data_IF_359790203599
#
_entry.id   IF_359790203599
#
_cell.length_a   1.000
_cell.length_b   1.000
_cell.length_c   1.000
_cell.angle_alpha   90.00
_cell.angle_beta   90.00
_cell.angle_gamma   90.00
#
_symmetry.space_group_name_H-M   'P 1'
#
loop_
_entity.id
_entity.type
_entity.pdbx_description
1 polymer ?
#
# COMPACT_ATOMS: atom_id res chain seq x y z
N UNK A 1 20.14 -25.07 -32.15
CA UNK A 1 19.73 -24.07 -31.38
C UNK A 1 18.56 -24.10 -30.37
N UNK A 2 19.03 -24.35 -29.13
CA UNK A 2 17.54 -24.23 -27.78
C UNK A 2 17.03 -23.23 -28.19
N UNK A 3 15.96 -23.28 -27.46
CA UNK A 3 14.71 -22.57 -27.44
C UNK A 3 15.48 -21.59 -26.25
N UNK A 4 15.12 -20.46 -25.91
CA UNK A 4 15.64 -19.63 -24.89
C UNK A 4 14.53 -19.65 -24.37
N UNK A 5 15.21 -19.99 -22.67
CA UNK A 5 14.09 -19.31 -21.65
C UNK A 5 13.79 -17.87 -21.43
N UNK A 6 12.66 -17.64 -21.62
CA UNK A 6 11.56 -16.38 -22.01
C UNK A 6 11.54 -15.50 -20.87
N UNK A 7 12.19 -14.41 -20.01
CA UNK A 7 12.16 -13.21 -19.23
C UNK A 7 11.01 -12.16 -19.93
N UNK A 8 9.89 -12.00 -19.37
CA UNK A 8 8.95 -10.91 -19.71
C UNK A 8 9.11 -9.27 -18.54
N UNK A 9 9.12 -8.67 -19.35
CA UNK A 9 9.45 -7.61 -18.65
C UNK A 9 8.39 -6.78 -19.00
N UNK A 10 7.18 -6.30 -18.17
CA UNK A 10 5.77 -5.66 -17.97
C UNK A 10 5.88 -4.52 -17.25
N UNK A 11 5.70 -3.01 -18.39
CA UNK A 11 5.98 -1.41 -17.82
C UNK A 11 5.28 -0.75 -18.51
N UNK A 12 4.69 0.01 -17.51
CA UNK A 12 4.52 2.02 -17.83
C UNK A 12 5.58 2.43 -19.32
N UNK A 13 5.09 3.06 -20.04
CA UNK A 13 5.91 4.02 -20.63
C UNK A 13 7.10 5.42 -19.54
N UNK A 14 7.88 5.13 -19.73
CA UNK A 14 9.07 5.83 -18.83
C UNK A 14 9.00 5.60 -17.70
N UNK A 15 9.26 4.21 -17.37
CA UNK A 15 9.28 3.56 -16.19
C UNK A 15 10.40 3.11 -15.96
N UNK A 16 11.58 3.42 -16.90
CA UNK A 16 13.31 2.84 -16.30
C UNK A 16 12.91 1.28 -17.25
N UNK A 17 12.10 0.84 -17.85
CA UNK A 17 12.23 -0.51 -18.88
C UNK A 17 12.99 -0.20 -19.51
N UNK A 18 13.87 0.42 -20.88
CA UNK A 18 14.92 0.83 -21.22
C UNK A 18 16.08 0.70 -20.51
N UNK A 19 16.11 1.26 -19.39
CA UNK A 19 17.82 1.24 -18.74
C UNK A 19 17.63 -0.48 -18.24
N UNK A 20 16.63 -0.85 -17.49
CA UNK A 20 16.71 -2.16 -17.45
C UNK A 20 16.64 -3.47 -18.30
N UNK A 21 16.40 -2.67 -19.61
CA UNK A 21 16.72 -3.73 -20.74
C UNK A 21 18.46 -3.67 -21.22
N UNK A 22 19.16 -2.24 -20.77
CA UNK A 22 20.28 -2.54 -20.92
C UNK A 22 20.93 -3.18 -20.16
N UNK A 23 20.53 -2.91 -18.81
CA UNK A 23 20.79 -4.02 -18.08
C UNK A 23 20.92 -5.35 -18.11
N UNK A 24 19.90 -5.79 -18.82
CA UNK A 24 19.94 -7.00 -18.76
C UNK A 24 20.71 -7.78 -20.80
N UNK A 25 21.16 -6.42 -21.19
CA UNK A 25 21.90 -7.05 -22.28
C UNK A 25 23.38 -6.91 -21.74
N UNK A 26 23.43 -7.17 -20.66
CA UNK A 26 24.95 -6.78 -19.92
C UNK A 26 25.77 -8.41 -19.59
N UNK A 27 24.36 -9.28 -19.63
CA UNK A 27 24.50 -10.76 -19.35
C UNK A 27 25.32 -11.51 -20.45
N UNK A 28 25.82 -12.40 -20.09
CA UNK A 28 26.57 -12.65 -20.96
C UNK A 28 25.59 -14.32 -21.32
N UNK A 29 24.48 -14.34 -21.01
CA UNK A 29 23.76 -15.57 -21.18
C UNK A 29 22.25 -15.08 -21.42
N UNK A 30 21.94 -13.54 -21.86
CA UNK A 30 21.16 -13.14 -22.41
C UNK A 30 21.12 -12.67 -23.61
N UNK A 31 19.94 -12.32 -24.21
CA UNK A 31 19.97 -11.80 -25.47
C UNK A 31 18.60 -11.02 -24.98
N UNK A 32 18.10 -9.77 -25.79
CA UNK A 32 17.06 -8.57 -25.32
C UNK A 32 16.56 -8.73 -26.90
N UNK A 33 15.16 -8.39 -26.72
CA UNK A 33 14.29 -7.81 -27.66
C UNK A 33 13.02 -6.75 -27.32
N UNK A 34 12.94 -5.78 -27.69
CA UNK A 34 12.77 -4.19 -27.55
C UNK A 34 11.66 -4.80 -27.95
N UNK A 35 10.25 -4.24 -27.16
CA UNK A 35 8.74 -3.94 -27.52
C UNK A 35 8.48 -5.17 -28.96
N UNK A 36 8.34 -6.35 -28.91
CA UNK A 36 8.43 -7.10 -29.99
C UNK A 36 6.85 -7.13 -30.15
N UNK A 37 5.63 -6.47 -29.83
CA UNK A 37 4.28 -6.48 -29.77
C UNK A 37 4.22 -5.10 -30.40
N UNK A 38 4.85 -4.38 -30.13
CA UNK A 38 4.54 -2.82 -31.05
C UNK A 38 3.87 -2.42 -32.41
N UNK A 39 4.76 -3.15 -33.15
CA UNK A 39 3.92 -3.23 -34.33
C UNK A 39 2.23 -3.31 -34.88
N UNK A 40 2.16 -4.88 -34.03
CA UNK A 40 0.88 -5.56 -34.44
C UNK A 40 -0.07 -4.62 -33.43
N UNK A 41 0.42 -3.60 -32.35
CA UNK A 41 -0.35 -2.98 -31.51
C UNK A 41 -0.65 -1.56 -32.18
N UNK A 42 0.54 -1.38 -32.95
CA UNK A 42 -0.33 0.07 -33.90
C UNK A 42 -0.86 -0.38 -34.96
N UNK A 43 -0.72 -1.72 -35.64
CA UNK A 43 -1.50 -2.14 -37.21
C UNK A 43 -3.13 -1.96 -36.18
N UNK A 44 -3.19 -2.65 -35.34
CA UNK A 44 -4.78 -3.13 -34.90
C UNK A 44 -5.92 -1.58 -34.38
N UNK A 45 -4.46 -1.02 -33.35
CA UNK A 45 -5.11 -0.08 -33.03
C UNK A 45 -5.34 1.51 -33.80
N UNK A 46 -4.85 1.38 -34.57
CA UNK A 46 -4.87 2.74 -35.70
C UNK A 46 -4.06 4.05 -35.42
N UNK A 47 -3.51 4.05 -33.63
CA UNK A 47 -2.89 5.07 -33.38
C UNK A 47 -2.02 5.58 -33.85
N UNK A 48 -1.79 6.85 -34.33
CA UNK A 48 -0.75 7.18 -35.43
C UNK A 48 0.32 7.92 -34.17
N UNK A 49 1.41 8.09 -35.22
CA UNK A 49 2.66 7.99 -34.27
C UNK A 49 3.67 8.60 -35.48
N UNK A 50 4.95 9.42 -35.39
CA UNK A 50 5.91 10.17 -36.23
C UNK A 50 6.51 9.28 -36.74
N UNK A 51 7.08 7.91 -36.39
CA UNK A 51 7.57 6.59 -37.11
C UNK A 51 6.70 5.75 -36.68
N UNK A 52 5.33 5.56 -36.73
CA UNK A 52 4.53 4.44 -37.30
C UNK A 52 4.65 3.72 -39.12
N UNK A 53 4.78 4.42 -39.56
CA UNK A 53 4.97 3.28 -40.86
C UNK A 53 6.52 2.78 -41.21
N UNK A 54 7.30 3.34 -40.26
CA UNK A 54 8.59 3.23 -40.13
C UNK A 54 8.89 1.49 -39.02
N UNK A 55 7.84 1.85 -38.21
CA UNK A 55 7.55 0.81 -37.15
C UNK A 55 7.22 -0.59 -37.62
N UNK A 56 5.54 -0.49 -38.82
CA UNK A 56 5.25 -1.53 -39.28
C UNK A 56 5.64 -2.49 -41.10
N UNK A 57 6.97 -1.16 -40.98
CA UNK A 57 7.80 -1.47 -42.87
C UNK A 57 8.34 -3.01 -42.22
N UNK A 58 9.46 -2.42 -40.73
CA UNK A 58 10.82 -3.22 -40.24
C UNK A 58 10.06 -4.19 -39.20
N UNK A 59 9.06 -4.63 -38.66
CA UNK A 59 8.47 -5.41 -37.62
C UNK A 59 7.09 -6.36 -37.74
N UNK A 60 6.94 -7.48 -37.34
CA UNK A 60 6.52 -8.24 -37.24
C UNK A 60 5.19 -7.66 -36.90
N UNK A 61 3.64 -7.64 -37.63
CA UNK A 61 2.59 -6.66 -37.15
C UNK A 61 1.47 -8.39 -37.09
N UNK A 62 1.96 -9.52 -36.77
CA UNK A 62 0.95 -10.46 -36.66
C UNK A 62 1.33 -10.62 -35.21
N UNK A 63 0.09 -10.74 -34.16
CA UNK A 63 0.96 -11.06 -32.72
C UNK A 63 0.57 -12.59 -32.93
N UNK A 64 0.32 -13.22 -32.93
CA UNK A 64 0.77 -14.50 -32.72
C UNK A 64 2.11 -15.03 -33.85
N UNK A 65 2.24 -14.21 -34.75
CA UNK A 65 4.09 -15.01 -35.48
C UNK A 65 4.72 -13.74 -34.74
N UNK A 66 4.80 -12.67 -33.63
CA UNK A 66 5.50 -12.35 -32.93
C UNK A 66 5.54 -13.16 -31.67
N UNK A 67 4.58 -13.70 -30.94
CA UNK A 67 4.58 -14.81 -29.79
C UNK A 67 5.52 -15.78 -30.19
N UNK A 68 4.59 -16.52 -31.58
CA UNK A 68 5.77 -18.13 -31.93
C UNK A 68 7.38 -18.11 -32.57
N UNK A 69 7.53 -16.71 -33.10
CA UNK A 69 8.56 -17.37 -34.01
C UNK A 69 9.50 -15.94 -33.67
N UNK A 70 9.44 -14.89 -32.67
CA UNK A 70 10.10 -13.72 -32.25
C UNK A 70 9.98 -14.03 -30.73
N UNK A 71 9.55 -13.99 -30.14
CA UNK A 71 9.46 -14.34 -28.55
C UNK A 71 9.98 -15.63 -28.04
N UNK A 72 9.03 -16.40 -29.00
CA UNK A 72 9.66 -18.49 -28.58
C UNK A 72 9.99 -19.32 -29.57
N UNK A 73 10.97 -18.09 -30.30
CA UNK A 73 11.93 -18.45 -31.89
C UNK A 73 13.30 -19.16 -31.19
N UNK A 74 13.38 -19.51 -32.01
CA UNK A 74 15.09 -20.12 -31.73
C UNK A 74 15.62 -18.55 -31.23
N UNK A 75 16.66 -18.92 -30.61
CA UNK A 75 17.66 -18.20 -29.80
C UNK A 75 19.45 -17.99 -30.14
N UNK A 76 20.13 -17.36 -29.14
CA UNK A 76 21.69 -17.54 -29.59
C UNK A 76 21.94 -17.76 -27.92
N UNK A 77 21.15 -17.42 -26.93
CA UNK A 77 21.29 -17.40 -25.93
C UNK A 77 20.72 -17.99 -24.79
N UNK A 78 20.99 -18.34 -23.58
CA UNK A 78 20.23 -19.03 -22.51
C UNK A 78 18.84 -18.59 -22.25
N UNK A 79 19.12 -17.44 -21.84
CA UNK A 79 17.88 -16.14 -21.56
C UNK A 79 16.96 -15.55 -22.70
N UNK A 80 16.24 -14.83 -22.90
CA UNK A 80 15.89 -14.44 -23.78
C UNK A 80 14.39 -13.15 -23.50
N UNK A 81 15.20 -11.66 -22.92
CA UNK A 81 14.72 -10.51 -22.15
C UNK A 81 13.52 -10.15 -23.22
N UNK A 82 12.14 -9.67 -23.18
CA UNK A 82 11.77 -9.04 -23.72
C UNK A 82 11.02 -8.36 -22.85
N UNK A 83 11.28 -6.64 -23.68
CA UNK A 83 10.71 -5.61 -23.13
C UNK A 83 9.09 -5.83 -23.37
N UNK A 84 8.26 -5.49 -22.90
CA UNK A 84 7.14 -4.98 -23.34
C UNK A 84 6.47 -3.73 -22.42
N UNK A 85 6.04 -2.85 -23.02
CA UNK A 85 5.06 -1.69 -22.90
C UNK A 85 3.26 -2.52 -22.40
N UNK A 86 2.59 -2.12 -21.39
CA UNK A 86 1.52 -3.10 -21.12
C UNK A 86 0.66 -2.94 -21.68
N UNK A 87 0.55 -1.50 -22.43
CA UNK A 87 -0.81 -1.50 -23.54
C UNK A 87 -0.66 -2.09 -24.62
N UNK A 88 0.46 -2.79 -25.14
CA UNK A 88 0.34 -3.05 -26.32
C UNK A 88 0.08 -4.48 -25.82
N UNK A 89 -0.10 -5.13 -25.27
CA UNK A 89 -1.34 -6.51 -24.89
C UNK A 89 -2.57 -6.37 -25.80
N UNK A 90 -2.57 -6.69 -26.55
CA UNK A 90 -3.86 -7.11 -27.44
C UNK A 90 -4.44 -7.96 -27.02
N UNK A 91 -5.61 -7.81 -26.64
CA UNK A 91 -6.55 -8.77 -26.42
C UNK A 91 -6.79 -10.18 -27.84
N UNK A 92 -6.75 -11.52 -27.02
CA UNK A 92 -6.23 -12.42 -28.32
C UNK A 92 -5.43 -12.67 -29.11
N UNK A 93 -4.44 -12.11 -27.99
CA UNK A 93 -2.78 -13.04 -28.58
C UNK A 93 -3.16 -14.19 -27.98
N UNK A 94 -1.62 -15.38 -28.59
CA UNK A 94 -1.73 -16.23 -28.07
C UNK A 94 -1.60 -16.59 -26.49
N UNK A 95 -2.26 -17.65 -25.86
CA UNK A 95 -2.20 -17.91 -24.07
C UNK A 95 -0.53 -18.01 -23.83
N UNK A 96 -0.17 -18.54 -25.15
CA UNK A 96 1.70 -19.22 -24.53
C UNK A 96 2.31 -17.56 -24.11
N UNK A 97 1.75 -16.58 -24.33
CA UNK A 97 2.56 -15.15 -23.52
C UNK A 97 2.57 -15.16 -22.39
N UNK A 98 1.38 -15.52 -21.94
CA UNK A 98 0.77 -15.10 -20.15
C UNK A 98 1.22 -16.74 -19.83
N UNK A 99 1.31 -17.71 -20.05
CA UNK A 99 1.13 -19.39 -19.62
C UNK A 99 3.00 -19.41 -19.58
N UNK A 100 3.64 -19.19 -20.38
CA UNK A 100 5.14 -19.43 -20.90
C UNK A 100 6.35 -18.49 -20.03
N UNK A 101 7.32 -18.92 -19.76
CA UNK A 101 8.32 -18.02 -19.65
C UNK A 101 8.06 -17.23 -17.87
N UNK A 102 9.12 -16.65 -17.70
CA UNK A 102 9.47 -16.01 -16.38
C UNK A 102 9.06 -14.41 -16.58
N UNK A 103 7.79 -13.90 -15.68
CA UNK A 103 7.02 -12.93 -15.41
C UNK A 103 7.62 -11.85 -14.29
N UNK A 104 7.71 -10.90 -14.27
CA UNK A 104 7.60 -9.63 -14.00
C UNK A 104 7.42 -8.19 -14.17
N UNK A 105 7.00 -7.45 -13.55
CA UNK A 105 6.33 -6.31 -13.37
C UNK A 105 7.14 -5.28 -13.00
N UNK A 106 7.63 -4.08 -13.98
CA UNK A 106 8.29 -2.51 -13.83
C UNK A 106 7.58 -1.62 -13.31
N UNK A 107 7.03 -1.24 -12.15
CA UNK A 107 5.99 -0.21 -11.91
C UNK A 107 7.02 1.02 -11.70
N UNK A 108 6.52 2.17 -11.81
CA UNK A 108 7.07 3.97 -11.65
C UNK A 108 6.28 4.30 -11.18
N UNK A 109 6.18 5.22 -9.57
CA UNK A 109 5.20 6.65 -9.61
C UNK A 109 4.68 7.27 -10.89
N UNK A 110 3.04 7.71 -11.03
CA UNK A 110 2.92 8.34 -12.13
C UNK A 110 3.36 9.97 -11.52
N UNK A 111 3.54 10.20 -10.40
CA UNK A 111 4.61 11.97 -10.35
C UNK A 111 5.15 11.75 -11.13
N UNK A 112 6.67 10.51 -11.55
CA UNK A 112 7.80 10.52 -12.23
C UNK A 112 7.36 10.70 -13.62
N UNK A 113 6.22 10.03 -13.85
CA UNK A 113 6.39 9.70 -15.43
C UNK A 113 5.66 10.57 -16.18
N UNK A 114 4.36 11.34 -15.90
CA UNK A 114 3.64 12.65 -16.20
C UNK A 114 4.71 13.36 -17.15
N UNK A 115 5.28 14.18 -15.59
CA UNK A 115 6.17 15.20 -16.68
C UNK A 115 7.66 14.62 -17.52
N UNK A 116 7.56 13.64 -17.47
CA UNK A 116 8.34 12.96 -18.21
C UNK A 116 7.88 12.50 -19.83
N UNK A 117 6.80 12.10 -19.86
CA UNK A 117 6.01 11.74 -20.62
C UNK A 117 5.60 12.97 -21.99
N UNK A 118 4.76 13.88 -21.31
CA UNK A 118 4.25 15.15 -21.84
C UNK A 118 5.56 15.51 -23.04
N UNK A 119 6.78 15.39 -22.62
CA UNK A 119 7.70 15.64 -23.55
C UNK A 119 7.92 15.12 -24.71
N UNK A 120 7.63 14.07 -25.02
CA UNK A 120 7.19 13.26 -25.92
C UNK A 120 6.28 13.24 -26.47
N UNK A 121 4.82 13.52 -25.94
CA UNK A 121 3.88 13.28 -26.60
C UNK A 121 2.61 13.88 -25.50
N UNK A 122 1.57 14.32 -25.50
CA UNK A 122 0.30 13.94 -24.70
C UNK A 122 -0.09 13.25 -23.76
N UNK A 123 -0.29 13.05 -22.45
CA UNK A 123 -0.45 12.16 -21.24
C UNK A 123 -2.09 11.94 -21.69
N UNK A 124 -2.18 10.33 -21.65
CA UNK A 124 -3.56 10.07 -21.13
C UNK A 124 -3.69 8.80 -20.05
N UNK A 125 -4.88 8.44 -20.01
CA UNK A 125 -4.88 7.07 -18.99
C UNK A 125 -4.64 6.30 -19.75
N UNK A 126 -5.21 5.67 -21.24
CA UNK A 126 -4.82 4.59 -21.81
C UNK A 126 -3.00 4.87 -22.34
N UNK A 127 -2.60 5.97 -22.75
CA UNK A 127 -1.39 6.18 -22.82
C UNK A 127 -0.10 5.31 -21.60
N UNK A 128 -0.71 5.62 -20.49
CA UNK A 128 0.50 5.49 -19.00
C UNK A 128 0.15 3.91 -19.02
N UNK A 129 -0.64 3.12 -19.44
CA UNK A 129 -0.61 1.73 -19.53
C UNK A 129 -0.84 1.23 -18.13
N UNK A 130 -0.92 1.55 -17.08
CA UNK A 130 -0.78 1.43 -15.44
C UNK A 130 -2.06 0.49 -15.13
N UNK A 131 -3.51 0.53 -15.99
CA UNK A 131 -4.86 -0.37 -15.81
C UNK A 131 -4.18 -1.89 -16.52
N UNK A 132 -3.63 -1.64 -17.71
CA UNK A 132 -2.86 -2.96 -18.02
C UNK A 132 -2.38 -3.44 -17.20
N UNK A 133 -1.77 -2.86 -16.74
CA UNK A 133 -0.30 -3.58 -15.76
C UNK A 133 -1.15 -4.38 -14.59
N UNK A 134 -1.77 -3.73 -13.93
CA UNK A 134 -2.86 -4.12 -12.88
C UNK A 134 -3.55 -5.60 -13.69
N UNK A 135 -4.14 -5.51 -14.80
CA UNK A 135 -4.74 -6.52 -15.36
C UNK A 135 -3.94 -7.83 -15.79
N UNK A 136 -2.65 -7.61 -16.22
CA UNK A 136 -1.51 -8.49 -16.47
C UNK A 136 -1.11 -9.13 -15.16
N UNK A 137 -1.03 -8.30 -14.21
CA UNK A 137 -0.77 -8.89 -12.89
C UNK A 137 -1.67 -9.96 -12.36
N UNK A 138 -3.21 -9.42 -12.47
CA UNK A 138 -4.54 -9.99 -12.13
C UNK A 138 -4.61 -11.16 -12.87
N UNK A 139 -4.07 -10.95 -14.53
CA UNK A 139 -3.92 -12.39 -15.21
C UNK A 139 -3.45 -13.52 -14.81
N UNK A 140 -1.95 -13.08 -14.18
CA UNK A 140 -1.24 -14.24 -14.15
C UNK A 140 -1.28 -15.07 -12.66
N UNK A 141 -1.48 -14.31 -11.88
CA UNK A 141 -2.55 -14.33 -10.29
C UNK A 141 -3.40 -15.65 -10.61
N UNK A 142 -4.01 -15.55 -11.43
CA UNK A 142 -5.37 -16.23 -11.56
C UNK A 142 -4.75 -17.66 -12.44
N UNK A 143 -3.81 -17.38 -13.39
CA UNK A 143 -3.02 -19.02 -13.91
C UNK A 143 -1.98 -19.29 -12.53
N UNK A 144 -2.10 -18.65 -11.61
CA UNK A 144 -1.26 -19.68 -10.65
C UNK A 144 0.69 -19.07 -10.53
N UNK A 145 0.75 -17.90 -11.38
CA UNK A 145 1.77 -17.53 -11.69
C UNK A 145 1.84 -15.93 -10.51
N UNK A 146 2.99 -16.38 -10.03
CA UNK A 146 2.79 -14.96 -8.93
C UNK A 146 4.13 -13.91 -9.64
N UNK A 147 3.72 -12.98 -10.47
CA UNK A 147 5.02 -12.30 -11.36
C UNK A 147 5.87 -11.39 -10.19
N UNK A 148 7.06 -10.87 -9.76
CA UNK A 148 7.71 -10.35 -9.02
C UNK A 148 7.52 -9.03 -9.61
N UNK A 149 7.03 -8.04 -8.46
CA UNK A 149 6.89 -6.57 -8.84
C UNK A 149 8.06 -5.66 -8.27
N UNK A 150 8.73 -5.13 -9.22
CA UNK A 150 10.12 -4.08 -8.80
C UNK A 150 9.21 -2.66 -9.35
N UNK A 151 10.19 -1.48 -8.42
CA UNK A 151 9.63 -0.55 -8.31
C UNK A 151 10.91 0.70 -8.67
N UNK A 152 10.74 1.42 -9.73
CA UNK A 152 11.90 2.51 -10.37
C UNK A 152 12.33 3.03 -9.56
N UNK A 153 11.94 3.61 -8.68
CA UNK A 153 12.56 4.44 -7.52
C UNK A 153 13.71 3.05 -6.38
N UNK A 154 13.09 2.35 -6.26
CA UNK A 154 13.86 1.49 -5.73
C UNK A 154 14.90 1.09 -6.45
N UNK A 155 14.80 0.78 -7.91
CA UNK A 155 15.86 0.65 -8.76
C UNK A 155 16.95 1.63 -8.73
N UNK A 156 16.26 2.83 -8.73
CA UNK A 156 17.52 3.55 -8.97
C UNK A 156 17.91 4.23 -7.46
N UNK A 157 17.59 3.90 -6.30
CA UNK A 157 18.08 4.18 -5.37
C UNK A 157 19.42 2.62 -4.75
N UNK A 158 18.97 1.82 -4.97
CA UNK A 158 19.40 0.83 -4.71
C UNK A 158 19.28 -0.05 -5.90
N UNK A 159 20.48 -0.03 -6.93
CA UNK A 159 20.23 -0.84 -8.17
C UNK A 159 20.54 -2.29 -7.76
N UNK A 160 21.82 -2.67 -7.07
CA UNK A 160 22.22 -3.93 -6.94
C UNK A 160 21.27 -4.68 -6.02
N UNK A 161 20.75 -4.22 -4.80
CA UNK A 161 19.86 -5.07 -4.38
C UNK A 161 18.68 -5.40 -4.87
N UNK A 162 17.96 -4.25 -5.58
CA UNK A 162 16.57 -4.43 -6.11
C UNK A 162 16.98 -5.97 -7.50
N UNK A 163 18.24 -5.44 -8.04
CA UNK A 163 18.61 -5.97 -9.77
C UNK A 163 18.63 -7.79 -8.75
N UNK A 164 19.31 -8.16 -7.54
CA UNK A 164 19.41 -9.65 -6.44
C UNK A 164 18.41 -9.94 -6.49
N UNK A 165 17.59 -8.72 -5.64
CA UNK A 165 16.13 -9.35 -5.47
C UNK A 165 15.20 -10.32 -6.64
N UNK A 166 15.52 -9.47 -7.75
CA UNK A 166 15.20 -9.65 -8.91
C UNK A 166 14.85 -10.72 -9.65
N UNK A 167 16.81 -11.12 -9.55
CA UNK A 167 17.56 -12.20 -10.06
C UNK A 167 16.77 -13.77 -9.16
N UNK A 168 16.90 -13.51 -8.01
CA UNK A 168 16.31 -14.69 -7.06
C UNK A 168 14.99 -14.81 -7.24
N UNK A 169 13.77 -13.60 -7.39
CA UNK A 169 12.26 -13.99 -7.98
C UNK A 169 12.41 -14.86 -8.70
N UNK A 170 13.57 -14.19 -10.31
CA UNK A 170 13.08 -15.21 -11.11
C UNK A 170 13.97 -16.32 -11.48
N UNK A 171 14.72 -16.80 -10.32
CA UNK A 171 15.47 -18.06 -10.08
C UNK A 171 16.52 -17.99 -11.32
N UNK A 172 17.33 -16.70 -11.41
CA UNK A 172 18.34 -17.14 -12.40
C UNK A 172 19.91 -16.10 -11.63
N UNK A 173 21.00 -16.41 -12.30
CA UNK A 173 22.16 -15.86 -11.02
C UNK A 173 22.03 -14.39 -11.56
N UNK A 174 22.43 -13.48 -10.50
CA UNK A 174 22.35 -12.25 -10.98
C UNK A 174 24.48 -12.18 -11.19
N UNK A 175 24.48 -11.29 -12.15
CA UNK A 175 25.68 -10.68 -12.61
C UNK A 175 25.84 -9.44 -12.70
N UNK A 176 27.16 -8.88 -12.26
CA UNK A 176 27.22 -7.41 -11.77
C UNK A 176 27.49 -6.33 -12.85
N UNK A 177 27.72 -7.03 -13.84
CA UNK A 177 27.65 -6.46 -15.65
C UNK A 177 26.29 -5.48 -15.74
N UNK A 178 25.26 -6.32 -15.04
CA UNK A 178 24.29 -5.99 -15.25
C UNK A 178 23.84 -4.49 -14.73
N UNK A 179 25.14 -3.91 -14.03
CA UNK A 179 24.89 -2.57 -13.08
C UNK A 179 25.31 -1.67 -14.14
N UNK A 180 26.39 -1.74 -14.92
CA UNK A 180 26.43 -0.58 -15.57
C UNK A 180 26.59 -1.12 -16.98
N UNK A 181 26.70 -0.09 -18.17
CA UNK A 181 26.58 -0.16 -19.72
C UNK A 181 27.52 0.88 -20.60
N UNK A 182 28.08 0.60 -21.41
CA UNK A 182 28.72 1.67 -22.21
C UNK A 182 27.50 3.27 -22.84
N UNK A 183 27.66 3.86 -22.86
CA UNK A 183 26.77 5.01 -23.14
C UNK A 183 26.74 5.09 -24.95
N UNK A 184 25.27 5.22 -25.17
CA UNK A 184 25.14 4.96 -26.49
C UNK A 184 24.22 3.94 -27.08
N UNK A 185 23.85 4.11 -28.05
CA UNK A 185 22.68 3.03 -28.83
C UNK A 185 23.04 1.84 -28.97
N UNK A 186 22.59 0.36 -28.69
CA UNK A 186 22.36 -0.58 -28.71
C UNK A 186 21.79 -1.26 -29.73
N UNK A 187 21.93 -2.42 -30.70
CA UNK A 187 21.85 -2.91 -31.83
C UNK A 187 20.40 -3.13 -31.86
N UNK A 188 19.67 -3.65 -30.83
CA UNK A 188 18.73 -4.26 -30.34
C UNK A 188 17.67 -3.19 -29.96
N UNK A 189 17.83 -2.24 -29.81
CA UNK A 189 17.18 -0.73 -29.66
C UNK A 189 15.76 -0.27 -31.21
N UNK A 190 14.97 -0.79 -30.56
CA UNK A 190 13.68 -0.67 -31.49
C UNK A 190 13.94 0.98 -32.41
N UNK A 191 13.08 0.94 -33.66
CA UNK A 191 13.15 2.06 -34.40
C UNK A 191 12.56 3.67 -33.77
N UNK A 192 12.08 3.20 -32.86
CA UNK A 192 11.72 4.64 -32.27
C UNK A 192 12.54 5.49 -31.22
N UNK A 193 13.72 4.48 -31.18
CA UNK A 193 14.45 5.17 -29.94
C UNK A 193 15.10 6.58 -29.91
N UNK A 194 14.95 7.05 -31.23
CA UNK A 194 15.26 8.72 -31.54
C UNK A 194 14.55 9.57 -30.36
N UNK A 195 13.07 8.74 -30.78
CA UNK A 195 11.95 9.79 -29.37
C UNK A 195 12.13 9.74 -28.30
N UNK A 196 12.42 8.49 -27.57
CA UNK A 196 12.80 8.23 -26.16
C UNK A 196 13.73 7.56 -25.72
N UNK A 197 14.91 7.39 -26.48
CA UNK A 197 15.69 6.69 -25.83
C UNK A 197 17.02 7.66 -25.26
N UNK A 198 16.77 8.87 -25.59
CA UNK A 198 18.12 9.89 -25.33
C UNK A 198 18.55 10.21 -23.71
N UNK A 199 18.13 9.77 -22.99
CA UNK A 199 17.93 9.82 -21.20
C UNK A 199 19.12 8.39 -21.17
N UNK A 200 18.91 7.32 -21.92
CA UNK A 200 19.65 5.81 -21.65
C UNK A 200 20.56 5.98 -23.00
N UNK A 201 20.91 6.79 -23.69
CA UNK A 201 22.16 6.64 -24.62
C UNK A 201 23.05 7.67 -23.73
N UNK A 202 22.77 8.64 -23.23
CA UNK A 202 23.46 9.18 -22.08
C UNK A 202 24.19 8.70 -20.89
N UNK A 203 23.25 7.63 -20.64
CA UNK A 203 24.14 7.03 -19.02
C UNK A 203 24.97 5.49 -19.11
N UNK A 204 25.58 5.39 -18.20
CA UNK A 204 26.17 4.10 -18.04
C UNK A 204 25.99 3.33 -17.10
N UNK A 205 24.47 3.70 -16.55
CA UNK A 205 23.80 2.56 -15.26
C UNK A 205 22.44 3.05 -14.72
N UNK A 206 22.19 2.73 -13.89
CA UNK A 206 21.19 3.24 -12.59
C UNK A 206 21.75 4.92 -12.19
N UNK A 207 20.78 5.79 -12.45
CA UNK A 207 21.35 7.56 -11.55
C UNK A 207 20.39 7.03 -10.39
N UNK A 208 20.74 7.85 -9.42
CA UNK A 208 19.73 8.13 -8.20
C UNK A 208 18.64 8.93 -9.15
N UNK A 209 17.33 9.07 -8.18
CA UNK A 209 16.76 10.26 -8.31
C UNK A 209 17.07 11.55 -7.69
N UNK A 210 16.68 12.65 -8.66
CA UNK A 210 17.12 13.98 -8.10
C UNK A 210 16.35 14.04 -6.19
N UNK A 211 17.39 14.54 -5.79
CA UNK A 211 17.44 15.16 -4.30
C UNK A 211 15.78 15.90 -4.08
N UNK A 212 16.00 16.63 -4.89
CA UNK A 212 14.43 17.39 -5.35
C UNK A 212 13.58 17.60 -6.55
N UNK A 213 12.71 16.91 -6.20
CA UNK A 213 11.61 16.93 -7.50
C UNK A 213 11.46 18.54 -8.60
N UNK A 214 11.18 18.52 -8.95
CA UNK A 214 10.55 19.87 -9.89
C UNK A 214 8.82 19.76 -9.44
N UNK A 215 8.55 21.18 -9.08
CA UNK A 215 6.72 21.43 -9.25
C UNK A 215 5.86 20.53 -10.12
N UNK A 216 5.43 19.52 -9.64
CA UNK A 216 4.48 18.79 -10.21
C UNK A 216 3.43 19.89 -11.63
N UNK A 217 2.89 19.46 -12.61
CA UNK A 217 2.54 20.51 -13.15
C UNK A 217 0.67 20.71 -12.59
N UNK A 218 -0.01 21.42 -12.37
CA UNK A 218 -1.44 21.18 -11.69
C UNK A 218 -2.31 20.66 -12.64
N UNK A 219 -1.79 20.85 -14.31
CA UNK A 219 -2.69 20.03 -15.87
C UNK A 219 -2.58 18.70 -15.40
N UNK A 220 -1.77 18.29 -14.92
CA UNK A 220 -1.45 16.50 -14.60
C UNK A 220 -2.85 15.90 -13.52
N UNK A 221 -3.08 16.27 -12.78
CA UNK A 221 -3.58 16.73 -11.35
C UNK A 221 -4.62 15.43 -11.74
N UNK A 222 -5.70 15.85 -12.44
CA UNK A 222 -6.70 14.71 -12.47
C UNK A 222 -6.32 13.40 -13.18
N UNK A 223 -5.27 13.00 -14.19
CA UNK A 223 -4.59 12.40 -14.48
C UNK A 223 -3.62 11.21 -13.60
N UNK A 224 -3.54 11.90 -12.77
CA UNK A 224 -2.54 11.56 -11.45
C UNK A 224 -3.46 10.91 -10.20
N UNK A 225 -4.46 11.64 -9.96
CA UNK A 225 -5.48 11.22 -9.19
C UNK A 225 -6.21 9.44 -9.66
N UNK A 226 -6.73 9.48 -11.32
CA UNK A 226 -7.01 8.47 -11.59
C UNK A 226 -5.93 7.30 -12.05
N UNK A 227 -4.00 7.44 -11.80
CA UNK A 227 -3.38 6.67 -12.15
C UNK A 227 -3.03 6.35 -11.26
N UNK A 228 -2.51 6.94 -9.98
CA UNK A 228 -1.76 6.51 -8.63
C UNK A 228 -2.68 5.64 -7.64
N UNK A 229 -3.79 4.79 -7.78
CA UNK A 229 -4.38 4.01 -7.25
C UNK A 229 -3.98 2.74 -7.72
N UNK A 230 -3.72 2.46 -9.15
CA UNK A 230 -3.39 1.34 -9.74
C UNK A 230 -2.29 1.37 -9.76
N UNK A 231 -1.20 2.48 -9.44
CA UNK A 231 0.59 2.02 -9.14
C UNK A 231 0.35 1.70 -7.30
N UNK A 232 -0.26 2.35 -6.67
CA UNK A 232 -0.44 1.88 -5.26
C UNK A 232 -0.60 0.07 -4.93
N UNK A 233 -1.83 -0.21 -6.16
CA UNK A 233 -2.25 -1.78 -5.92
C UNK A 233 -0.91 -2.61 -5.91
N UNK A 234 -0.43 -2.23 -7.19
CA UNK A 234 0.64 -3.22 -7.77
C UNK A 234 2.47 -2.52 -6.33
N UNK A 235 2.44 -1.48 -6.31
CA UNK A 235 3.63 -1.00 -5.17
C UNK A 235 3.13 -2.23 -4.03
N UNK A 236 1.79 -2.25 -3.34
CA UNK A 236 1.51 -2.98 -2.72
C UNK A 236 2.47 -4.40 -2.10
N UNK A 237 2.64 -4.69 -3.65
CA UNK A 237 3.32 -6.61 -3.92
C UNK A 237 5.36 -6.29 -4.17
N UNK A 238 5.77 -5.16 -4.03
CA UNK A 238 6.94 -4.97 -3.69
C UNK A 238 7.30 -5.32 -2.98
N UNK A 239 8.11 -6.73 -2.80
CA UNK A 239 8.84 -7.58 -1.92
C UNK A 239 9.85 -6.11 -0.66
N UNK A 240 10.64 -5.28 -1.55
CA UNK A 240 11.78 -4.75 -1.05
C UNK A 240 11.53 -3.07 -1.04
N UNK A 241 11.09 -2.62 -0.17
CA UNK A 241 10.56 -1.05 0.18
C UNK A 241 12.03 -0.72 0.76
N UNK A 242 12.33 0.89 0.46
CA UNK A 242 13.26 1.58 1.07
C UNK A 242 12.26 2.12 2.27
N UNK A 243 12.87 1.73 2.97
CA UNK A 243 12.47 2.30 4.95
C UNK A 243 12.52 3.78 5.21
N UNK A 244 12.53 4.61 5.67
CA UNK A 244 13.12 5.56 6.65
C UNK A 244 14.23 5.29 7.30
N UNK A 245 13.86 4.09 8.04
CA UNK A 245 14.92 3.32 8.62
C UNK A 245 15.89 2.27 8.57
N UNK A 246 17.31 2.93 8.85
CA UNK A 246 18.18 2.18 8.12
C UNK A 246 18.52 0.96 7.93
N UNK A 247 17.96 -0.20 8.52
CA UNK A 247 17.60 -1.69 8.39
C UNK A 247 15.51 -1.48 8.41
N UNK A 248 14.86 -2.37 7.32
CA UNK A 248 13.78 -2.68 7.09
C UNK A 248 13.53 -3.75 8.60
N UNK A 249 12.35 -3.68 9.24
CA UNK A 249 12.06 -4.36 10.17
C UNK A 249 11.05 -5.51 9.95
N UNK A 250 11.78 -6.92 9.86
CA UNK A 250 10.66 -8.09 9.66
C UNK A 250 9.72 -7.40 10.19
N UNK A 251 8.75 -8.11 8.55
CA UNK A 251 7.17 -8.24 9.13
C UNK A 251 6.45 -9.02 10.61
N UNK A 252 6.07 -8.40 11.37
CA UNK A 252 5.74 -8.27 12.50
C UNK A 252 4.53 -9.91 12.39
N UNK A 253 4.61 -10.48 13.21
CA UNK A 253 3.75 -11.76 13.90
C UNK A 253 2.14 -11.19 13.83
N UNK A 254 1.08 -11.10 13.49
CA UNK A 254 -0.01 -10.81 14.06
C UNK A 254 -0.18 -11.87 15.56
N UNK A 255 -0.58 -11.05 16.62
CA UNK A 255 -1.37 -11.86 17.64
C UNK A 255 -2.59 -13.30 17.13
N UNK A 256 -3.24 -12.74 16.11
CA UNK A 256 -4.11 -13.18 15.46
C UNK A 256 -4.32 -13.60 14.37
N UNK A 257 -3.88 -14.58 13.69
CA UNK A 257 -3.49 -14.66 11.94
C UNK A 257 -4.58 -14.54 11.20
N UNK A 258 -5.88 -14.62 11.85
CA UNK A 258 -7.17 -14.40 11.35
C UNK A 258 -7.28 -12.75 11.03
N UNK A 259 -7.07 -12.11 11.90
CA UNK A 259 -6.76 -10.45 11.65
C UNK A 259 -5.91 -9.98 10.23
N UNK A 260 -4.99 -10.71 9.68
CA UNK A 260 -4.28 -10.23 8.57
C UNK A 260 -5.86 -9.84 7.53
N UNK A 261 -6.58 -10.33 7.24
CA UNK A 261 -7.83 -10.07 5.86
C UNK A 261 -8.70 -9.70 6.58
N UNK A 262 -8.93 -8.98 7.86
CA UNK A 262 -10.23 -8.09 8.23
C UNK A 262 -10.45 -6.99 7.02
N UNK A 263 -11.44 -6.99 7.30
CA UNK A 263 -12.77 -5.52 7.03
C UNK A 263 -13.13 -5.20 8.44
N UNK A 264 -12.49 -3.84 8.01
CA UNK A 264 -12.72 -2.37 8.88
C UNK A 264 -13.46 -1.04 8.22
N UNK A 265 -14.65 -0.73 8.89
CA UNK A 265 -15.35 0.38 8.77
C UNK A 265 -14.59 1.76 8.90
N UNK A 266 -14.81 2.40 7.91
CA UNK A 266 -13.94 4.02 7.88
C UNK A 266 -14.77 4.54 7.05
N UNK A 267 -15.27 6.05 7.98
CA UNK A 267 -16.61 6.46 7.42
C UNK A 267 -18.06 6.03 6.84
N UNK A 268 -18.02 5.85 5.90
CA UNK A 268 -18.81 5.35 5.10
C UNK A 268 -18.62 4.15 4.56
N UNK A 269 -17.61 3.57 4.45
CA UNK A 269 -17.03 2.46 3.76
C UNK A 269 -16.25 1.79 4.68
N UNK A 270 -16.78 -0.10 4.37
CA UNK A 270 -15.83 -1.10 4.62
C UNK A 270 -14.50 -1.22 3.75
N UNK A 271 -13.18 -1.60 4.37
CA UNK A 271 -12.18 -1.33 4.01
C UNK A 271 -11.08 -2.37 4.56
N UNK A 272 -10.40 -3.05 3.42
CA UNK A 272 -9.69 -3.73 3.66
C UNK A 272 -8.59 -3.13 5.12
N UNK A 273 -7.89 -3.87 5.72
CA UNK A 273 -6.84 -3.53 6.72
C UNK A 273 -5.97 -2.94 5.79
N UNK A 274 -5.61 -3.00 5.39
CA UNK A 274 -4.29 -2.36 4.63
C UNK A 274 -4.73 -0.87 4.24
N UNK A 275 -5.84 -1.07 3.71
CA UNK A 275 -6.98 0.42 3.34
C UNK A 275 -7.74 1.09 4.09
N UNK A 276 -7.60 0.57 5.11
CA UNK A 276 -8.51 1.36 6.66
C UNK A 276 -7.49 2.06 7.63
N UNK A 277 -7.78 4.04 6.26
CA UNK A 277 -7.36 4.55 6.83
C UNK A 277 -7.92 6.34 6.93
N UNK A 278 -7.52 7.25 7.97
CA UNK A 278 -8.21 7.93 8.03
C UNK A 278 -7.54 9.36 7.01
N UNK A 279 -8.45 10.30 7.00
CA UNK A 279 -7.37 11.32 6.44
C UNK A 279 -6.53 11.95 7.17
N UNK A 280 -5.28 12.96 6.79
CA UNK A 280 -4.64 13.34 7.55
C UNK A 280 -4.31 14.31 7.98
N UNK A 281 -6.01 14.92 7.14
CA UNK A 281 -6.35 16.71 7.67
C UNK A 281 -7.35 15.92 8.76
N UNK A 282 -7.66 14.97 9.10
CA UNK A 282 -8.68 14.62 9.98
C UNK A 282 -8.25 14.80 11.60
N UNK A 283 -9.01 14.93 12.88
CA UNK A 283 -9.16 15.93 13.93
C UNK A 283 -8.20 14.79 14.90
N UNK A 284 -8.49 13.83 14.87
CA UNK A 284 -7.77 12.59 15.03
C UNK A 284 -6.24 12.51 15.02
N UNK A 285 -5.91 12.83 14.00
CA UNK A 285 -4.68 12.90 13.55
C UNK A 285 -3.64 14.16 13.97
N UNK A 286 -4.95 15.29 13.78
CA UNK A 286 -4.23 16.78 14.18
C UNK A 286 -3.49 16.83 15.31
N UNK A 287 -4.87 15.98 16.30
CA UNK A 287 -4.57 16.89 17.86
C UNK A 287 -5.52 15.74 18.97
N UNK A 288 -5.79 14.39 18.08
CA UNK A 288 -6.44 13.73 18.65
C UNK A 288 -8.08 13.61 19.26
N UNK A 289 -8.59 14.41 18.52
CA UNK A 289 -9.93 15.07 19.15
C UNK A 289 -10.60 13.76 18.77
N UNK A 290 -10.89 12.83 19.16
CA UNK A 290 -11.75 11.76 19.28
C UNK A 290 -12.59 10.81 20.55
N UNK A 291 -13.85 10.59 20.34
CA UNK A 291 -14.32 9.54 21.50
C UNK A 291 -14.53 8.46 20.98
N UNK A 292 -14.16 7.63 21.64
CA UNK A 292 -13.97 5.67 21.59
C UNK A 292 -14.82 4.82 22.58
N UNK A 293 -15.65 3.87 22.06
CA UNK A 293 -15.84 2.60 22.99
C UNK A 293 -15.00 1.39 22.64
N UNK A 294 -15.19 0.64 23.96
CA UNK A 294 -14.61 -1.04 23.61
C UNK A 294 -15.68 -2.00 24.06
N UNK A 295 -16.03 -2.54 22.82
CA UNK A 295 -17.48 -3.17 22.47
C UNK A 295 -16.95 -4.94 22.57
N UNK A 296 -17.86 -5.61 23.47
CA UNK A 296 -17.01 -7.24 23.39
C UNK A 296 -17.98 -7.76 22.96
N UNK A 297 -18.53 -9.63 22.02
CA UNK A 297 -19.47 -10.15 21.20
C UNK A 297 -18.58 -11.66 21.82
N UNK A 298 -20.26 -11.27 22.50
CA UNK A 298 -20.33 -13.05 23.37
C UNK A 298 -21.32 -13.76 22.81
N UNK A 299 -21.38 -14.75 22.28
CA UNK A 299 -22.34 -15.74 21.73
C UNK A 299 -23.45 -15.15 21.02
N UNK A 300 -22.78 -14.60 19.60
CA UNK A 300 -23.76 -13.52 18.99
C UNK A 300 -24.11 -12.02 19.16
N UNK A 301 -24.01 -11.58 20.72
CA UNK A 301 -24.93 -10.78 21.08
C UNK A 301 -23.65 -9.76 21.44
N UNK A 302 -23.84 -8.00 21.10
CA UNK A 302 -23.19 -7.48 21.87
C UNK A 302 -23.15 -6.89 23.21
N UNK A 303 -22.39 -7.13 24.37
CA UNK A 303 -22.66 -6.97 25.59
C UNK A 303 -23.03 -5.06 25.87
N UNK A 304 -23.76 -5.29 26.50
CA UNK A 304 -24.08 -3.37 27.07
C UNK A 304 -24.19 -2.92 25.92
N UNK A 305 -24.64 -3.01 24.55
CA UNK A 305 -24.42 -2.01 23.68
C UNK A 305 -25.35 -0.59 24.04
N UNK A 306 -26.57 -0.55 24.48
CA UNK A 306 -26.99 0.34 24.36
C UNK A 306 -26.62 1.89 25.66
N UNK A 307 -25.84 0.94 26.25
CA UNK A 307 -25.03 1.66 27.28
C UNK A 307 -23.78 2.32 27.00
N UNK A 308 -23.04 1.42 26.19
CA UNK A 308 -22.07 1.76 25.38
C UNK A 308 -22.15 3.06 24.63
N UNK A 309 -23.23 2.68 23.90
CA UNK A 309 -23.49 4.05 22.64
C UNK A 309 -24.05 5.17 23.36
N UNK A 310 -24.82 5.01 24.94
CA UNK A 310 -25.24 6.68 25.70
C UNK A 310 -24.47 7.08 26.08
N UNK A 311 -23.17 6.45 26.93
CA UNK A 311 -21.48 6.60 26.97
C UNK A 311 -20.75 7.62 25.73
N UNK A 312 -20.68 7.45 24.54
CA UNK A 312 -20.48 7.61 23.44
C UNK A 312 -20.96 8.69 22.98
N UNK A 313 -22.56 9.00 22.76
CA UNK A 313 -22.94 10.21 22.25
C UNK A 313 -23.06 11.82 23.28
N UNK A 314 -22.62 10.93 25.01
CA UNK A 314 -22.27 11.80 26.29
C UNK A 314 -21.07 12.60 26.32
N UNK A 315 -19.92 11.40 25.89
CA UNK A 315 -18.74 11.86 25.57
C UNK A 315 -18.66 13.11 24.33
N UNK A 316 -19.45 12.87 22.95
CA UNK A 316 -19.56 13.71 21.82
C UNK A 316 -19.75 14.33 22.27
N UNK A 317 -20.62 15.04 22.69
CA UNK A 317 -21.61 16.53 23.45
C UNK A 317 -20.96 16.88 23.95
N UNK A 318 -20.10 16.14 24.97
CA UNK A 318 -19.20 16.98 26.08
C UNK A 318 -18.28 17.81 25.70
N UNK A 319 -18.22 17.29 24.10
CA UNK A 319 -17.03 18.02 23.23
C UNK A 319 -17.27 18.50 21.98
N UNK A 320 -18.53 19.02 22.25
CA UNK A 320 -19.34 19.73 21.29
C UNK A 320 -19.40 19.23 19.90
N UNK A 321 -19.54 17.94 19.51
CA UNK A 321 -19.39 17.18 18.12
C UNK A 321 -20.68 17.66 17.57
N UNK A 322 -20.62 18.18 16.54
CA UNK A 322 -21.65 18.49 15.43
C UNK A 322 -22.17 17.12 14.44
N UNK A 323 -22.80 17.41 13.76
CA UNK A 323 -23.54 16.58 13.00
C UNK A 323 -22.95 14.74 12.97
N UNK A 324 -23.34 14.28 14.63
CA UNK A 324 -22.74 12.94 15.10
C UNK A 324 -23.77 12.03 14.26
N UNK A 325 -23.72 10.84 13.84
CA UNK A 325 -24.43 9.93 13.28
C UNK A 325 -25.19 9.69 14.61
N UNK A 326 -26.87 8.81 14.07
CA UNK A 326 -27.83 8.66 14.67
C UNK A 326 -27.11 7.13 15.34
N UNK A 327 -27.83 7.03 16.20
CA UNK A 327 -27.89 5.61 16.78
C UNK A 327 -27.64 4.58 15.84
N UNK A 328 -29.10 4.68 15.32
CA UNK A 328 -29.36 3.46 13.97
C UNK A 328 -28.49 3.08 12.93
N UNK A 329 -27.71 4.40 12.70
CA UNK A 329 -26.66 4.18 11.87
C UNK A 329 -25.40 4.03 12.55
N UNK A 330 -24.71 4.40 13.76
CA UNK A 330 -24.19 3.40 14.65
C UNK A 330 -23.96 2.05 14.53
N UNK A 331 -25.21 1.38 14.93
CA UNK A 331 -25.94 0.62 15.10
C UNK A 331 -25.68 -0.65 13.80
N UNK A 332 -26.00 0.13 12.58
CA UNK A 332 -25.47 -0.65 11.26
C UNK A 332 -24.51 -0.75 11.14
N UNK A 333 -23.71 0.00 10.97
CA UNK A 333 -22.29 0.24 10.58
C UNK A 333 -21.32 -1.06 11.46
N UNK A 334 -21.70 -1.09 12.93
CA UNK A 334 -21.22 -2.20 13.66
C UNK A 334 -21.60 -3.52 13.28
N UNK A 335 -23.05 -3.41 13.15
CA UNK A 335 -23.59 -4.94 12.47
C UNK A 335 -22.95 -5.41 11.07
N UNK A 336 -22.84 -4.63 10.32
CA UNK A 336 -22.49 -4.66 8.83
C UNK A 336 -21.21 -5.10 9.13
N UNK A 337 -19.92 -4.49 9.62
CA UNK A 337 -18.87 -4.70 10.25
C UNK A 337 -18.19 -6.24 10.70
N UNK A 338 -18.92 -6.77 11.45
CA UNK A 338 -19.52 -7.85 11.95
C UNK A 338 -19.73 -9.28 11.39
N UNK A 339 -20.82 -8.86 10.47
CA UNK A 339 -21.68 -9.71 9.71
C UNK A 339 -20.18 -10.45 8.59
N UNK A 340 -19.88 -8.95 7.64
CA UNK A 340 -18.95 -9.29 6.62
C UNK A 340 -17.98 -9.69 6.67
N UNK A 341 -17.28 -9.76 8.38
CA UNK A 341 -16.17 -10.27 9.04
C UNK A 341 -16.60 -11.80 9.55
N UNK A 342 -17.72 -12.11 9.40
CA UNK A 342 -18.06 -13.18 10.37
C UNK A 342 -18.11 -13.63 11.79
N UNK A 343 -18.03 -12.80 12.18
CA UNK A 343 -17.37 -12.36 13.85
C UNK A 343 -18.90 -12.41 14.71
N UNK A 344 -19.04 -13.56 15.28
CA UNK A 344 -20.07 -13.52 16.01
C UNK A 344 -19.43 -14.05 17.73
N UNK A 345 -18.56 -14.14 18.04
CA UNK A 345 -18.17 -14.44 19.56
C UNK A 345 -16.73 -14.00 19.50
N UNK A 346 -16.27 -14.08 20.54
CA UNK A 346 -14.33 -13.69 20.77
C UNK A 346 -13.70 -12.68 20.18
N UNK A 347 -14.95 -11.69 19.88
CA UNK A 347 -14.73 -10.31 18.89
C UNK A 347 -14.43 -9.05 19.70
N UNK A 348 -13.42 -8.08 19.62
CA UNK A 348 -13.55 -6.78 20.38
C UNK A 348 -13.75 -5.66 19.65
N UNK A 349 -14.47 -5.04 19.12
CA UNK A 349 -14.88 -4.12 18.44
C UNK A 349 -13.88 -2.32 19.15
N UNK A 350 -12.89 -2.04 18.79
CA UNK A 350 -13.03 -0.79 19.26
C UNK A 350 -13.96 0.57 18.35
N UNK A 351 -14.61 1.32 18.54
CA UNK A 351 -15.14 2.10 18.01
C UNK A 351 -14.72 3.32 18.65
N UNK A 352 -14.82 4.22 17.36
CA UNK A 352 -14.44 5.63 17.20
C UNK A 352 -14.84 6.48 16.35
N UNK A 353 -15.03 7.73 17.09
CA UNK A 353 -15.91 8.39 16.56
C UNK A 353 -15.00 9.63 16.52
N UNK A 354 -14.42 10.56 15.34
CA UNK A 354 -13.55 11.86 15.23
C UNK A 354 -14.68 12.50 14.80
N UNK A 355 -13.93 14.00 15.11
CA UNK A 355 -14.75 15.08 15.17
C UNK A 355 -14.69 15.07 13.03
N UNK A 356 -13.93 14.62 12.94
CA UNK A 356 -13.77 14.29 11.22
C UNK A 356 -12.92 15.14 10.27
N UNK A 357 -12.95 14.65 9.18
CA UNK A 357 -11.67 15.96 8.06
C UNK A 357 -11.97 17.59 8.50
N UNK A 358 -10.55 18.05 8.40
CA UNK A 358 -10.84 19.65 8.67
C UNK A 358 -10.50 19.85 6.95
N UNK A 359 -11.12 21.17 6.25
CA UNK A 359 -10.96 22.04 5.44
C UNK A 359 -9.61 22.63 5.60
N UNK A 360 -8.73 22.62 6.74
CA UNK A 360 -7.47 22.84 6.83
C UNK A 360 -6.91 22.51 7.90
N UNK A 361 -5.63 22.74 7.73
CA UNK A 361 -4.68 22.22 9.15
C UNK A 361 -5.14 23.50 10.35
N UNK A 362 -5.26 22.79 11.60
CA UNK A 362 -5.30 23.83 12.76
C UNK A 362 -6.22 23.40 14.04
N UNK A 363 -6.38 23.55 15.34
CA UNK A 363 -6.55 23.56 16.06
C UNK A 363 -8.43 23.89 16.57
N UNK A 364 -8.73 24.71 15.63
CA UNK A 364 -10.23 25.50 16.01
C UNK A 364 -11.42 24.30 15.13
N UNK A 365 -12.40 23.82 15.96
CA UNK A 365 -13.27 23.10 15.60
C UNK A 365 -14.22 23.29 14.44
N UNK A 366 -14.43 24.92 14.25
CA UNK A 366 -14.81 25.53 13.12
C UNK A 366 -14.21 24.54 11.85
N UNK A 367 -13.40 24.56 11.32
CA UNK A 367 -12.76 23.75 10.35
C UNK A 367 -13.55 22.35 10.18
N UNK A 368 -13.80 21.38 10.84
CA UNK A 368 -14.63 20.07 10.95
C UNK A 368 -15.53 20.57 10.03
N UNK A 369 -15.74 20.45 8.16
CA UNK A 369 -16.57 20.89 7.62
C UNK A 369 -17.27 19.70 7.17
N UNK A 370 -16.49 18.45 7.17
CA UNK A 370 -16.80 17.09 6.39
C UNK A 370 -18.31 16.30 7.23
N UNK A 371 -18.58 16.59 8.21
CA UNK A 371 -18.56 15.59 9.27
C UNK A 371 -18.14 14.53 10.00
N UNK A 372 -18.99 13.83 11.36
CA UNK A 372 -17.61 12.94 11.71
C UNK A 372 -17.53 12.05 10.69
N UNK A 373 -16.45 10.81 11.61
CA UNK A 373 -16.10 10.15 10.70
C UNK A 373 -16.08 8.95 12.46
N UNK A 374 -16.93 7.96 11.77
CA UNK A 374 -17.13 6.61 12.61
C UNK A 374 -16.11 5.54 11.72
N UNK A 375 -15.40 5.19 12.94
CA UNK A 375 -14.36 4.20 12.44
C UNK A 375 -14.83 3.17 13.63
N UNK A 376 -15.21 1.33 13.24
CA UNK A 376 -15.36 0.42 13.55
C UNK A 376 -14.15 -0.46 13.23
N UNK A 377 -13.18 -0.57 14.17
CA UNK A 377 -12.15 -1.60 14.20
C UNK A 377 -12.87 -3.27 15.16
N UNK A 378 -13.54 -3.98 14.63
CA UNK A 378 -13.46 -5.40 15.24
C UNK A 378 -12.28 -6.25 14.78
N UNK A 379 -11.96 -7.12 15.67
CA UNK A 379 -10.69 -7.72 15.73
C UNK A 379 -10.87 -8.72 16.73
N UNK A 380 -10.82 -10.47 15.98
CA UNK A 380 -10.57 -11.47 16.83
C UNK A 380 -9.63 -11.16 17.93
N UNK A 381 -10.15 -11.20 19.35
CA UNK A 381 -9.34 -11.43 20.82
C UNK A 381 -9.79 -11.66 21.76
N UNK A 382 -9.54 -13.03 21.48
CA UNK A 382 -9.57 -14.27 22.98
C UNK A 382 -9.06 -13.04 24.46
N UNK A 383 -8.94 -13.76 25.54
CA UNK A 383 -9.11 -12.41 27.07
C UNK A 383 -7.26 -12.54 26.54
N UNK A 384 -6.95 -11.37 27.41
CA UNK A 384 -5.71 -11.46 27.32
C UNK A 384 -5.12 -12.01 28.79
N UNK A 385 -5.92 -11.97 29.92
CA UNK A 385 -5.33 -12.49 31.46
C UNK A 385 -5.91 -13.84 31.35
N UNK A 386 -5.97 -14.88 32.41
CA UNK A 386 -6.54 -15.82 32.93
C UNK A 386 -7.06 -15.03 34.03
N UNK A 387 -8.16 -15.65 34.59
CA UNK A 387 -8.71 -15.32 35.70
C UNK A 387 -8.58 -15.91 36.98
N UNK A 388 -7.48 -16.97 36.81
CA UNK A 388 -7.40 -17.79 38.04
C UNK A 388 -5.66 -17.35 38.84
N UNK A 389 -4.73 -16.85 37.49
CA UNK A 389 -3.48 -16.33 38.23
C UNK A 389 -2.93 -14.88 38.67
N UNK A 390 -4.47 -14.03 38.39
CA UNK A 390 -4.16 -12.75 38.42
C UNK A 390 -2.82 -11.94 37.91
N UNK A 391 -2.82 -10.68 38.18
CA UNK A 391 -1.85 -9.85 37.38
C UNK A 391 -1.07 -9.02 38.51
N UNK A 392 0.02 -8.60 38.52
CA UNK A 392 1.26 -7.63 39.05
C UNK A 392 0.70 -6.42 38.40
N UNK A 393 0.31 -5.69 39.10
CA UNK A 393 0.22 -4.23 39.12
C UNK A 393 1.45 -3.54 40.10
N UNK A 394 1.71 -2.72 39.69
CA UNK A 394 2.74 -1.15 39.63
C UNK A 394 2.20 0.23 40.11
N UNK A 395 2.40 0.74 41.18
CA UNK A 395 2.22 2.40 40.87
C UNK A 395 3.06 3.15 39.78
N UNK A 396 2.26 3.80 38.97
CA UNK A 396 2.29 4.65 38.42
C UNK A 396 3.14 6.20 39.01
N UNK A 397 4.37 6.64 38.79
CA UNK A 397 4.17 8.38 38.66
C UNK A 397 3.38 8.98 38.02
N UNK A 398 3.19 9.08 36.67
CA UNK A 398 2.62 9.44 35.94
C UNK A 398 1.09 9.66 36.59
N UNK A 399 0.33 10.81 36.99
CA UNK A 399 -0.58 11.44 37.61
C UNK A 399 -2.25 10.94 36.65
N UNK A 400 -3.32 10.43 36.73
CA UNK A 400 -4.19 10.77 36.14
C UNK A 400 -4.86 12.00 35.70
N UNK A 401 -5.18 12.27 34.32
CA UNK A 401 -5.97 14.12 34.26
C UNK A 401 -7.31 13.74 35.26
N UNK A 402 -7.07 15.32 35.74
CA UNK A 402 -8.13 15.89 36.55
C UNK A 402 -9.36 16.23 35.56
N UNK A 403 -10.36 16.39 35.94
CA UNK A 403 -11.35 17.12 35.28
C UNK A 403 -11.14 18.68 35.13
N UNK A 404 -9.65 19.42 35.66
CA UNK A 404 -9.30 20.70 35.04
C UNK A 404 -8.71 20.36 34.05
N UNK A 405 -8.17 19.48 33.43
CA UNK A 405 -7.13 19.23 32.50
C UNK A 405 -7.52 18.86 31.10
N UNK A 406 -8.29 17.81 31.57
CA UNK A 406 -8.97 16.83 30.18
C UNK A 406 -10.04 15.69 31.16
N UNK A 407 -11.21 15.69 31.42
CA UNK A 407 -12.43 14.92 32.18
C UNK A 407 -12.03 13.08 31.59
N UNK A 408 -11.65 13.06 32.27
CA UNK A 408 -11.74 11.52 32.07
C UNK A 408 -13.00 10.58 32.42
N UNK A 409 -13.81 11.40 32.40
CA UNK A 409 -15.23 10.59 32.00
C UNK A 409 -16.20 10.55 30.72
N UNK A 410 -14.86 12.08 30.27
CA UNK A 410 -15.04 11.55 28.68
C UNK A 410 -14.39 10.72 27.95
N UNK A 411 -15.06 9.79 27.02
CA UNK A 411 -14.03 8.90 26.68
C UNK A 411 -13.70 8.71 25.53
N UNK A 412 -12.56 9.33 25.47
CA UNK A 412 -11.71 10.44 24.42
C UNK A 412 -10.46 9.23 23.97
N UNK A 413 -9.94 9.79 22.82
CA UNK A 413 -8.68 9.17 22.27
C UNK A 413 -7.26 9.88 22.66
N UNK A 414 -7.63 10.61 23.47
CA UNK A 414 -6.39 11.17 24.20
C UNK A 414 -5.40 10.17 24.99
N UNK A 415 -4.74 9.33 24.74
CA UNK A 415 -4.66 8.31 25.56
C UNK A 415 -2.95 8.40 26.14
N UNK A 416 -2.37 9.74 25.45
CA UNK A 416 -0.60 9.65 25.99
C UNK A 416 -0.38 9.50 27.08
N UNK A 417 -1.09 10.13 28.47
CA UNK A 417 -1.40 10.10 29.65
C UNK A 417 -1.28 8.42 30.05
N UNK A 418 -2.27 7.81 29.49
CA UNK A 418 -1.94 6.25 29.97
C UNK A 418 -1.00 5.47 29.24
N UNK A 419 -0.89 5.69 28.03
CA UNK A 419 0.80 5.38 27.65
C UNK A 419 1.64 5.19 28.64
N UNK A 420 1.84 6.22 28.99
CA UNK A 420 3.35 6.78 29.50
C UNK A 420 2.91 5.94 30.94
N UNK A 421 2.35 5.33 31.88
CA UNK A 421 1.48 4.54 32.52
C UNK A 421 2.15 3.29 32.21
N UNK A 422 1.67 3.07 31.14
CA UNK A 422 1.82 1.73 30.57
C UNK A 422 3.59 1.57 30.46
N UNK A 423 3.90 2.67 30.08
CA UNK A 423 5.77 2.65 29.63
C UNK A 423 6.15 1.77 30.74
N UNK A 424 5.90 2.99 32.75
CA UNK A 424 6.08 2.59 33.21
C UNK A 424 6.01 1.46 33.90
N UNK A 425 5.24 0.46 33.79
CA UNK A 425 4.71 -1.19 34.13
C UNK A 425 5.22 -1.54 33.06
N UNK A 426 5.49 -1.88 32.09
CA UNK A 426 6.74 -2.22 31.25
C UNK A 426 8.25 -2.49 31.94
N UNK A 427 8.15 -1.55 32.43
CA UNK A 427 9.76 -1.16 33.09
C UNK A 427 9.87 -1.55 34.47
N UNK A 428 9.01 -1.35 34.80
CA UNK A 428 8.93 -2.45 36.47
C UNK A 428 8.39 -3.94 36.21
N UNK A 429 8.21 -4.94 34.86
CA UNK A 429 7.73 -5.94 34.69
C UNK A 429 6.29 -6.30 35.33
N UNK A 430 5.58 -5.13 34.73
CA UNK A 430 4.07 -5.41 35.34
C UNK A 430 3.11 -5.64 34.29
N UNK A 431 2.11 -6.46 34.59
CA UNK A 431 1.07 -6.73 33.62
C UNK A 431 0.08 -4.27 33.39
N UNK A 432 0.10 -4.20 34.50
CA UNK A 432 -0.24 -2.94 34.39
C UNK A 432 0.01 -1.91 35.25
N UNK A 433 -0.30 -0.57 35.29
CA UNK A 433 0.01 0.63 36.09
C UNK A 433 -1.35 0.87 36.85
N UNK A 434 -1.25 1.15 38.18
CA UNK A 434 -2.29 1.96 38.93
C UNK A 434 -2.27 3.53 39.03
N UNK A 435 -2.74 4.16 38.37
CA UNK A 435 -2.88 5.51 38.36
C UNK A 435 -3.47 6.39 39.48
N UNK A 436 -2.19 7.17 40.39
CA UNK A 436 -2.86 8.53 41.57
C UNK A 436 -3.76 9.43 40.87
N UNK A 437 -4.61 10.25 41.54
CA UNK A 437 -4.83 11.40 41.03
C UNK A 437 -3.75 12.58 42.08
N UNK A 438 -4.18 13.70 41.39
CA UNK A 438 -3.03 14.77 41.91
C UNK A 438 -3.41 14.60 43.53
N UNK A 439 -4.15 14.30 44.76
CA UNK A 439 -3.94 14.03 45.82
C UNK A 439 -3.34 12.59 46.60
N UNK A 440 -3.04 11.64 45.69
CA UNK A 440 -2.39 10.86 46.21
C UNK A 440 -3.70 9.66 46.40
N UNK A 441 -4.99 9.13 45.54
CA UNK A 441 -5.97 8.89 46.18
C UNK A 441 -5.90 7.66 44.50
N UNK A 442 -6.32 6.34 44.67
CA UNK A 442 -6.15 5.27 43.30
C UNK A 442 -7.45 6.09 42.94
N UNK A 443 -6.85 6.61 40.88
CA UNK A 443 -7.96 6.42 40.54
C UNK A 443 -8.30 5.31 39.56
N UNK A 444 -7.34 4.57 38.74
CA UNK A 444 -8.17 3.82 37.54
C UNK A 444 -6.35 3.05 37.49
N UNK A 445 -6.53 2.05 36.55
CA UNK A 445 -5.39 1.38 35.93
C UNK A 445 -5.09 2.18 34.79
N UNK A 446 -3.82 2.33 33.92
CA UNK A 446 -3.96 2.83 32.59
C UNK A 446 -4.92 2.51 31.71
N UNK A 447 -5.62 1.37 32.11
CA UNK A 447 -6.56 0.54 30.74
C UNK A 447 -7.90 0.07 31.90
N UNK A 448 -7.78 0.03 33.04
CA UNK A 448 -9.19 -0.48 33.30
C UNK A 448 -9.61 0.38 34.25
N UNK A 449 -11.01 0.07 35.24
CA UNK A 449 -11.23 0.51 36.73
C UNK A 449 -10.59 -0.43 37.61
N UNK A 450 -10.56 0.29 39.06
CA UNK A 450 -10.04 -0.76 39.66
C UNK A 450 -11.38 -0.71 40.84
N UNK A 451 -11.48 -1.98 41.56
CA UNK A 451 -12.57 -2.44 42.52
C UNK A 451 -11.87 -3.13 43.65
N UNK A 452 -12.49 -2.65 44.58
CA UNK A 452 -11.60 -3.33 46.25
C UNK A 452 -12.39 -3.73 47.12
N UNK A 453 -12.28 -5.13 47.46
CA UNK A 453 -13.21 -5.92 48.34
C UNK A 453 -12.44 -6.02 49.44
N UNK A 454 -12.89 -5.10 50.71
CA UNK A 454 -12.33 -5.53 52.30
C UNK A 454 -13.91 -5.82 53.28
N UNK A 455 -13.66 -7.14 53.60
CA UNK A 455 -14.41 -7.16 55.00
C UNK A 455 -15.42 -7.31 54.26
N UNK A 456 -16.21 -7.92 53.34
CA UNK A 456 -16.98 -8.40 52.29
C UNK A 456 -17.76 -7.06 51.43
N UNK A 457 -17.04 -5.94 51.46
CA UNK A 457 -17.84 -4.99 51.12
C UNK A 457 -16.62 -4.22 49.79
N UNK A 458 -17.11 -3.99 48.51
CA UNK A 458 -16.76 -3.68 47.31
C UNK A 458 -16.62 -1.66 47.65
#
# INVERSE_FOLDING_TARGET
MAKPEVIHSWSAPRSLSTSLMYSFAQRDDTEVVDEPLYAAFLKATGVDRPYRDHVLTKMECNGDKVVKDIIYGSGSKKYRYCKHISKQRLFGLPSELMSKGKHFILIRNPLNILPSFEKVQPPSFLELGLGELVSIYSDLCQMGIQPAVIDADELQRDPETTLRGLCDDLEIPFQASMLKWEAGPIPEDGVWAPWWYKSVHESTGFSSPKKYPKTFPMSHYDLLEQSLPLYNILRSHVKHKSSLLSSPLPPPSLPVPENAKLLAWVGDEILPREMAKVSVFDSVVQGGDSVWEGLRIYKGKIFKLEEHLDRMFDSAKALAFENVPSREEVKEAIFRTLITNGMFDNTHIRLSLTRGKKVTSGMSPAFNRYGCTLIVLAEWKPPVYDNDGGILLVTATTRRNSPNNLDSKIHHNNLLNNILAKIESNNGNAADAIMLDKDGYVSETNATNIFMVKRGCV
#
